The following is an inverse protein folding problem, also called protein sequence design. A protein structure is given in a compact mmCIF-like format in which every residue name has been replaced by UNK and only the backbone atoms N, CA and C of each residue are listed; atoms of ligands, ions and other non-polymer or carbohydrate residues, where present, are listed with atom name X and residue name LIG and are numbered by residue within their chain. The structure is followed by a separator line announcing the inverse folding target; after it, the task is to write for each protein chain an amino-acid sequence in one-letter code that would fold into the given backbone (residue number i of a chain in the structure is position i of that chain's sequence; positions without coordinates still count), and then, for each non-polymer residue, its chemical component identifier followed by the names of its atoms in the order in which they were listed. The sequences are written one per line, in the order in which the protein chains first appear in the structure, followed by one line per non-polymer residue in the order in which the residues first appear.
data_IF_762019626457
#
_entry.id   IF_762019626457
#
_cell.length_a   1.000
_cell.length_b   1.000
_cell.length_c   1.000
_cell.angle_alpha   90.00
_cell.angle_beta   90.00
_cell.angle_gamma   90.00
#
_symmetry.space_group_name_H-M   'P 1'
#
loop_
_entity.id
_entity.type
_entity.pdbx_description
1 polymer ?
#
# COMPACT_ATOMS: atom_id res chain seq x y z
N UNK A 1 54.41 30.77 23.98
CA UNK A 1 52.65 29.98 23.82
C UNK A 1 52.68 30.07 22.66
N UNK A 2 52.96 28.36 22.48
CA UNK A 2 53.16 27.78 21.63
C UNK A 2 51.76 26.91 21.10
N UNK A 3 50.77 27.42 19.93
CA UNK A 3 49.65 26.49 19.70
C UNK A 3 50.15 25.76 18.82
N UNK A 4 50.70 24.55 19.33
CA UNK A 4 49.97 23.55 18.44
C UNK A 4 49.78 23.70 17.18
N UNK A 5 49.67 23.98 16.28
CA UNK A 5 48.84 23.52 14.93
C UNK A 5 48.69 22.03 14.79
N UNK A 6 47.69 21.46 15.45
CA UNK A 6 46.61 20.07 15.59
C UNK A 6 47.38 19.54 13.69
N UNK A 7 47.56 19.30 13.90
CA UNK A 7 47.93 18.07 12.36
C UNK A 7 46.11 17.44 12.10
N UNK A 8 46.35 18.05 10.80
CA UNK A 8 44.70 18.14 10.96
C UNK A 8 44.20 16.56 10.18
N UNK A 9 44.97 15.82 9.51
CA UNK A 9 44.95 14.57 8.74
C UNK A 9 44.72 13.60 10.15
N UNK A 10 45.32 13.59 11.45
CA UNK A 10 44.74 13.17 12.51
C UNK A 10 43.88 13.23 13.28
N UNK A 11 43.02 14.43 12.94
CA UNK A 11 41.86 14.91 13.52
C UNK A 11 40.87 14.45 12.68
N UNK A 12 41.07 14.00 11.45
CA UNK A 12 40.55 13.78 10.54
C UNK A 12 39.52 12.37 11.27
N UNK A 13 41.15 11.07 11.07
CA UNK A 13 40.79 9.73 11.26
C UNK A 13 40.31 9.95 12.62
N UNK A 14 40.26 10.90 13.95
CA UNK A 14 39.73 10.67 15.05
C UNK A 14 37.84 10.97 15.40
N UNK A 15 37.79 11.81 14.03
CA UNK A 15 36.57 12.24 13.94
C UNK A 15 35.99 10.57 13.01
N UNK A 16 36.82 10.44 12.09
CA UNK A 16 35.72 8.62 11.16
C UNK A 16 35.56 7.73 11.90
N UNK A 17 36.61 7.54 12.69
CA UNK A 17 36.74 6.15 14.31
C UNK A 17 35.35 6.41 14.92
N UNK A 18 34.67 7.07 15.53
CA UNK A 18 33.53 7.67 16.67
C UNK A 18 32.66 7.34 15.64
N UNK A 19 32.24 8.25 14.39
CA UNK A 19 31.55 7.80 13.18
C UNK A 19 30.74 6.44 12.70
N UNK A 20 32.00 5.81 12.41
CA UNK A 20 31.73 3.91 12.26
C UNK A 20 31.30 3.68 13.55
N UNK A 21 31.67 4.03 14.78
CA UNK A 21 30.65 3.28 15.98
C UNK A 21 29.51 3.46 16.03
N UNK A 22 29.16 4.69 15.64
CA UNK A 22 27.65 5.38 15.71
C UNK A 22 26.88 4.50 14.21
N UNK A 23 27.70 4.28 13.55
CA UNK A 23 26.80 3.65 12.66
C UNK A 23 26.72 1.99 12.72
N UNK A 24 27.86 1.60 13.12
CA UNK A 24 27.64 0.21 14.28
C UNK A 24 26.58 0.12 15.11
N UNK A 25 26.90 1.12 16.04
CA UNK A 25 25.10 0.71 16.49
C UNK A 25 23.84 1.09 15.99
N UNK A 26 23.78 1.95 14.81
CA UNK A 26 22.69 2.33 13.94
C UNK A 26 22.10 0.97 13.64
N UNK A 27 23.16 0.25 12.86
CA UNK A 27 22.95 -1.51 12.31
C UNK A 27 21.85 -2.19 13.75
N UNK A 28 22.56 -1.97 14.70
CA UNK A 28 22.42 -2.60 15.85
C UNK A 28 20.43 -2.27 16.16
N UNK A 29 20.55 -1.23 16.00
CA UNK A 29 19.18 -0.19 16.15
C UNK A 29 18.24 -0.62 15.10
N UNK A 30 18.60 -1.07 13.92
CA UNK A 30 17.33 -1.46 12.81
C UNK A 30 17.06 -2.83 13.04
N UNK A 31 18.14 -3.57 13.70
CA UNK A 31 17.89 -5.39 13.94
C UNK A 31 16.96 -5.26 14.93
N UNK A 32 17.21 -4.26 15.93
CA UNK A 32 15.87 -4.29 17.17
C UNK A 32 14.31 -3.83 16.12
N UNK A 33 14.96 -2.46 15.96
CA UNK A 33 13.54 -2.18 15.34
C UNK A 33 12.58 -2.90 14.02
N UNK A 34 13.12 -3.72 13.40
CA UNK A 34 12.98 -4.58 12.39
C UNK A 34 11.99 -5.71 13.29
N UNK A 35 12.61 -6.76 13.76
CA UNK A 35 12.89 -7.67 15.30
C UNK A 35 10.93 -7.41 15.76
N UNK A 36 11.14 -5.95 16.88
CA UNK A 36 9.92 -5.37 17.43
C UNK A 36 8.81 -5.13 16.37
N UNK A 37 9.01 -4.50 15.28
CA UNK A 37 7.97 -4.41 13.98
C UNK A 37 7.43 -5.74 13.53
N UNK A 38 8.02 -6.78 13.15
CA UNK A 38 7.33 -7.72 12.62
C UNK A 38 7.21 -8.45 13.58
N UNK A 39 7.43 -8.45 15.03
CA UNK A 39 6.43 -8.95 16.14
C UNK A 39 5.51 -8.17 16.51
N UNK A 40 5.12 -7.06 16.01
CA UNK A 40 4.07 -6.26 16.05
C UNK A 40 4.12 -5.73 17.89
N UNK A 41 5.45 -5.60 18.11
CA UNK A 41 5.57 -5.02 19.94
C UNK A 41 4.85 -3.69 19.80
N UNK A 42 4.71 -2.72 19.28
CA UNK A 42 3.98 -1.64 19.05
C UNK A 42 2.54 -1.34 19.17
N UNK A 43 1.69 -2.97 19.07
CA UNK A 43 0.30 -2.72 19.15
C UNK A 43 0.01 -2.91 20.60
N UNK A 44 0.56 -2.01 21.58
CA UNK A 44 0.21 -1.80 22.65
C UNK A 44 -0.37 -0.91 22.89
N UNK A 45 -1.37 0.11 21.87
CA UNK A 45 -1.86 1.59 22.09
C UNK A 45 -1.66 2.26 20.96
N UNK A 46 -0.55 2.20 19.70
CA UNK A 46 -0.09 3.18 19.01
C UNK A 46 -0.39 2.29 17.57
N UNK A 47 -0.73 3.22 16.33
CA UNK A 47 -1.19 3.11 14.83
C UNK A 47 0.17 2.44 13.96
N UNK A 48 1.36 2.19 14.71
CA UNK A 48 2.73 2.09 14.17
C UNK A 48 3.65 1.93 14.73
N UNK A 49 4.76 1.23 14.35
CA UNK A 49 5.76 1.05 14.66
C UNK A 49 6.43 2.34 14.83
N UNK A 50 6.47 2.90 13.66
CA UNK A 50 6.83 4.66 13.71
C UNK A 50 6.48 5.86 14.62
N UNK A 51 5.39 5.38 15.02
CA UNK A 51 4.33 6.39 16.15
C UNK A 51 5.11 5.86 17.44
N UNK A 52 5.06 4.87 17.69
CA UNK A 52 5.90 4.13 19.30
C UNK A 52 7.64 4.81 19.39
N UNK A 53 7.99 4.69 18.05
CA UNK A 53 9.78 5.47 17.95
C UNK A 53 9.44 6.68 18.00
N UNK A 54 8.35 7.51 17.87
CA UNK A 54 8.32 8.50 17.71
C UNK A 54 8.09 9.22 19.46
N UNK A 55 7.25 8.34 20.43
CA UNK A 55 6.97 8.58 21.07
C UNK A 55 7.68 8.10 22.32
N UNK A 56 8.73 6.70 21.90
CA UNK A 56 10.09 6.02 22.89
C UNK A 56 11.00 6.55 22.95
N UNK A 57 11.50 6.95 21.65
CA UNK A 57 12.52 7.45 21.30
C UNK A 57 12.98 8.58 21.03
N UNK A 58 12.02 9.42 20.90
CA UNK A 58 12.18 10.72 20.13
C UNK A 58 12.69 11.62 19.44
N UNK A 59 12.16 10.33 18.27
CA UNK A 59 12.00 10.57 16.49
C UNK A 59 10.92 11.60 16.37
N UNK A 60 11.05 12.76 15.23
CA UNK A 60 10.26 13.38 14.71
C UNK A 60 9.71 11.90 13.61
N UNK A 61 8.23 11.90 13.14
CA UNK A 61 7.80 11.39 12.64
C UNK A 61 8.29 10.96 11.11
N UNK A 62 9.04 11.56 10.54
CA UNK A 62 9.78 11.27 9.33
C UNK A 62 10.94 10.57 9.89
N UNK A 63 11.74 10.86 10.60
CA UNK A 63 12.99 10.26 10.84
C UNK A 63 12.14 8.39 11.57
N UNK A 64 11.70 8.71 12.06
CA UNK A 64 11.41 7.11 12.47
C UNK A 64 10.10 6.58 11.52
N UNK A 65 9.61 7.25 10.56
CA UNK A 65 9.29 6.43 9.14
C UNK A 65 10.46 5.65 8.81
N UNK A 66 11.33 6.48 8.45
CA UNK A 66 12.49 6.08 7.80
C UNK A 66 13.70 4.86 7.86
N UNK A 67 13.78 5.23 9.39
CA UNK A 67 14.35 4.16 10.13
C UNK A 67 13.83 2.93 9.89
N UNK A 68 12.06 2.59 10.29
CA UNK A 68 11.73 1.58 9.87
C UNK A 68 11.49 0.82 8.73
N UNK A 69 11.49 1.78 7.66
CA UNK A 69 11.34 1.27 6.31
C UNK A 69 13.29 1.19 6.10
N UNK A 70 14.44 1.36 6.62
CA UNK A 70 15.49 1.17 6.50
C UNK A 70 15.35 -0.35 7.06
N UNK A 71 15.19 -0.48 8.60
CA UNK A 71 14.92 -1.45 8.96
C UNK A 71 14.65 -2.64 8.55
N UNK A 72 13.51 -2.86 7.93
CA UNK A 72 12.83 -3.65 6.74
C UNK A 72 13.12 -3.90 5.52
N UNK A 73 14.26 -3.11 4.95
CA UNK A 73 14.30 -3.53 3.91
C UNK A 73 15.84 -4.29 3.83
N UNK A 74 16.38 -4.04 4.92
CA UNK A 74 17.80 -5.05 5.47
C UNK A 74 17.54 -6.26 5.96
N UNK A 75 16.16 -6.60 6.22
CA UNK A 75 15.85 -7.72 6.34
C UNK A 75 16.42 -8.85 5.17
N UNK A 76 16.29 -8.45 4.08
CA UNK A 76 16.05 -8.96 2.65
C UNK A 76 17.82 -8.61 2.02
N UNK A 77 18.58 -7.51 2.82
CA UNK A 77 19.79 -6.81 1.61
C UNK A 77 20.85 -7.03 3.25
N UNK A 78 21.00 -8.09 2.94
CA UNK A 78 22.29 -8.51 4.54
C UNK A 78 23.82 -8.32 3.87
N UNK A 79 24.04 -7.99 2.74
CA UNK A 79 25.59 -7.51 2.62
C UNK A 79 25.83 -6.14 2.95
N UNK A 80 24.39 -5.54 2.42
CA UNK A 80 24.28 -3.89 2.87
C UNK A 80 24.21 -4.00 4.31
N UNK A 81 23.72 -4.55 5.11
CA UNK A 81 23.42 -4.90 6.49
C UNK A 81 24.72 -4.98 7.16
N UNK A 82 25.38 -5.90 6.57
CA UNK A 82 26.88 -5.98 7.25
C UNK A 82 27.75 -5.14 7.18
N UNK A 83 28.04 -4.39 6.03
CA UNK A 83 28.42 -3.23 5.72
C UNK A 83 28.22 -1.91 6.60
N UNK A 84 26.79 -1.76 6.89
CA UNK A 84 26.37 -0.77 8.27
C UNK A 84 27.20 -1.54 9.76
N UNK A 85 27.46 -2.85 9.78
CA UNK A 85 26.93 -3.21 10.79
C UNK A 85 28.85 -3.23 11.28
N UNK A 86 29.54 -3.34 10.74
CA UNK A 86 31.29 -2.66 10.09
C UNK A 86 31.55 -1.52 10.40
N UNK A 87 30.44 -0.48 10.05
CA UNK A 87 30.83 0.75 9.59
C UNK A 87 31.25 0.94 8.52
N UNK A 88 31.51 0.21 7.42
CA UNK A 88 31.89 0.57 6.34
C UNK A 88 31.25 1.24 5.29
N UNK A 89 29.48 1.25 5.45
CA UNK A 89 29.04 2.09 4.63
C UNK A 89 28.08 2.93 6.27
N UNK A 90 28.20 4.29 5.57
CA UNK A 90 27.08 5.05 6.74
C UNK A 90 25.88 4.91 6.24
N UNK A 91 24.94 5.13 7.70
CA UNK A 91 23.44 4.95 7.66
C UNK A 91 22.98 5.98 6.24
N UNK A 92 23.35 7.10 6.22
CA UNK A 92 23.49 7.95 5.08
C UNK A 92 23.03 7.25 3.93
N UNK A 93 24.33 6.38 3.76
CA UNK A 93 24.57 5.92 2.32
C UNK A 93 23.59 4.93 2.10
N UNK A 94 23.65 3.67 3.40
CA UNK A 94 22.36 2.68 3.15
C UNK A 94 20.96 3.02 3.36
N UNK A 95 20.67 4.42 3.82
CA UNK A 95 19.22 5.34 3.14
C UNK A 95 19.21 5.42 1.88
N UNK A 96 20.12 5.78 1.35
CA UNK A 96 19.84 5.79 0.12
C UNK A 96 19.76 4.80 -0.56
N UNK A 97 20.81 3.67 -0.44
CA UNK A 97 20.87 2.63 -1.62
C UNK A 97 19.14 1.54 -1.34
N UNK A 98 18.65 1.21 0.10
CA UNK A 98 17.87 0.28 0.42
C UNK A 98 16.21 1.09 0.09
N UNK A 99 16.57 2.53 -1.63
CA UNK A 99 15.56 2.85 -1.90
C UNK A 99 15.00 2.58 -3.58
N UNK A 100 16.18 1.25 -3.60
CA UNK A 100 16.80 1.11 -5.08
C UNK A 100 16.96 -0.36 -5.19
N UNK A 101 18.04 -1.22 -4.17
CA UNK A 101 18.67 -2.27 -3.84
C UNK A 101 17.09 -3.08 -3.85
N UNK A 102 17.74 -4.15 -4.69
CA UNK A 102 17.27 -5.83 -4.51
C UNK A 102 18.29 -6.70 -4.46
N UNK A 103 17.54 -7.77 -3.72
CA UNK A 103 18.66 -8.61 -3.80
C UNK A 103 19.62 -9.50 -4.80
N UNK A 104 19.10 -9.10 -5.65
CA UNK A 104 19.90 -8.98 -6.93
C UNK A 104 21.05 -7.91 -7.53
N UNK A 105 20.49 -6.97 -7.37
CA UNK A 105 21.51 -6.11 -7.33
C UNK A 105 22.20 -5.59 -6.38
N UNK A 106 22.15 -5.76 -5.26
CA UNK A 106 22.93 -5.75 -3.49
C UNK A 106 24.23 -5.46 -3.90
N UNK A 107 25.01 -6.66 -4.80
CA UNK A 107 26.41 -6.41 -4.46
C UNK A 107 27.25 -5.65 -5.35
N UNK A 108 26.66 -5.29 -5.81
CA UNK A 108 27.04 -3.97 -7.51
C UNK A 108 26.62 -2.62 -6.52
N UNK A 109 25.36 -2.72 -5.94
CA UNK A 109 25.26 -1.43 -4.90
C UNK A 109 25.77 -0.87 -3.84
N UNK A 110 26.11 -2.37 -3.22
CA UNK A 110 27.35 -2.07 -2.55
C UNK A 110 28.95 -1.50 -2.72
N UNK A 111 29.20 -2.17 -3.63
CA UNK A 111 30.59 -1.69 -4.94
C UNK A 111 30.48 -0.03 -4.74
N UNK A 112 29.47 0.57 -5.11
CA UNK A 112 29.14 1.55 -5.33
C UNK A 112 29.05 2.62 -4.06
N UNK A 113 28.49 1.95 -3.11
CA UNK A 113 28.56 2.56 -2.05
C UNK A 113 29.85 2.66 -1.39
N UNK A 114 31.09 2.03 -1.27
CA UNK A 114 31.72 2.13 -1.02
C UNK A 114 33.20 3.27 -1.70
N UNK A 115 32.77 2.85 -2.86
CA UNK A 115 33.66 4.06 -3.98
C UNK A 115 32.87 5.42 -3.79
N UNK A 116 31.39 5.55 -3.69
CA UNK A 116 31.18 7.27 -3.58
C UNK A 116 31.20 8.03 -2.25
N UNK A 117 30.70 8.68 -2.60
CA UNK A 117 30.17 9.77 -1.27
C UNK A 117 28.80 9.57 -0.74
N UNK A 118 28.35 10.42 0.18
CA UNK A 118 26.77 9.75 0.53
C UNK A 118 26.00 10.68 -0.71
N UNK A 119 26.72 12.19 -0.73
CA UNK A 119 25.85 12.97 -1.84
C UNK A 119 25.64 12.04 -3.25
N UNK A 120 26.68 11.67 -3.94
CA UNK A 120 27.34 10.63 -4.99
C UNK A 120 26.01 9.56 -5.31
N UNK A 121 26.06 9.06 -4.00
CA UNK A 121 25.05 7.78 -3.73
C UNK A 121 23.71 8.34 -3.98
N UNK A 122 23.33 9.29 -3.00
CA UNK A 122 22.38 9.80 -3.27
C UNK A 122 21.15 10.48 -4.38
N UNK A 123 22.70 11.30 -5.08
CA UNK A 123 22.22 11.58 -6.52
C UNK A 123 21.91 10.62 -7.57
N UNK A 124 22.89 9.34 -7.50
CA UNK A 124 22.67 8.22 -8.29
C UNK A 124 21.17 7.60 -8.03
N UNK A 125 20.83 7.19 -6.89
CA UNK A 125 19.57 6.87 -6.38
C UNK A 125 18.54 8.02 -6.91
N UNK A 126 18.29 8.71 -6.81
CA UNK A 126 17.62 9.93 -7.34
C UNK A 126 17.67 9.68 -8.99
N UNK A 127 18.75 9.53 -9.41
CA UNK A 127 18.64 9.65 -10.70
C UNK A 127 17.76 8.07 -11.32
N UNK A 128 17.91 7.02 -10.92
CA UNK A 128 17.68 5.64 -10.75
C UNK A 128 16.29 5.57 -10.25
N UNK A 129 15.46 6.43 -9.18
CA UNK A 129 14.15 6.57 -8.96
C UNK A 129 13.40 7.55 -10.17
N UNK A 130 13.77 8.00 -10.65
CA UNK A 130 13.45 8.99 -11.64
C UNK A 130 12.97 7.96 -12.77
N UNK A 131 13.86 7.39 -13.66
CA UNK A 131 13.78 6.25 -14.42
C UNK A 131 12.70 5.06 -14.20
N UNK A 132 13.26 4.92 -13.01
CA UNK A 132 11.67 3.84 -12.46
C UNK A 132 10.54 4.21 -12.41
N UNK A 133 10.36 5.47 -11.99
CA UNK A 133 8.99 5.96 -11.70
C UNK A 133 8.40 6.69 -13.16
N UNK A 134 9.43 7.20 -14.31
CA UNK A 134 8.96 6.97 -15.61
C UNK A 134 8.65 5.62 -16.55
N UNK A 135 9.58 4.47 -15.59
CA UNK A 135 9.36 3.45 -16.29
C UNK A 135 7.56 3.04 -16.09
N UNK A 136 7.54 2.70 -14.45
CA UNK A 136 6.41 2.88 -13.80
C UNK A 136 4.85 3.22 -14.53
N UNK A 137 5.50 4.80 -14.20
CA UNK A 137 4.18 5.99 -14.69
C UNK A 137 4.00 5.64 -16.61
N UNK A 138 5.53 5.04 -17.51
CA UNK A 138 5.39 4.50 -18.90
C UNK A 138 4.15 3.77 -18.87
N UNK A 139 4.77 2.40 -17.99
CA UNK A 139 4.08 1.29 -17.56
C UNK A 139 2.21 1.40 -17.46
N UNK A 140 1.88 2.35 -16.32
CA UNK A 140 0.81 2.90 -15.78
C UNK A 140 0.03 3.69 -17.12
N UNK A 141 0.47 4.12 -17.99
CA UNK A 141 0.28 4.63 -19.36
C UNK A 141 -0.15 3.97 -20.45
N UNK A 142 1.16 2.96 -20.38
CA UNK A 142 0.70 1.39 -21.44
C UNK A 142 -0.70 0.77 -21.01
N UNK A 143 -1.03 0.30 -19.37
CA UNK A 143 -1.90 -0.33 -19.42
C UNK A 143 -3.19 0.17 -19.66
N UNK A 144 -2.91 1.56 -18.87
CA UNK A 144 -4.52 2.12 -19.56
C UNK A 144 -4.53 2.72 -20.68
N UNK A 145 -3.61 2.47 -21.48
CA UNK A 145 -4.07 2.41 -23.43
C UNK A 145 -3.66 1.17 -24.10
N UNK A 146 -3.70 0.38 -23.33
CA UNK A 146 -3.62 -1.42 -23.93
C UNK A 146 -5.07 -1.96 -23.48
N UNK A 147 -6.15 -1.54 -23.06
CA UNK A 147 -7.34 -1.40 -23.26
C UNK A 147 -8.13 -1.85 -24.51
N UNK A 148 -7.90 -3.10 -25.07
CA UNK A 148 -8.60 -3.28 -25.99
C UNK A 148 -9.75 -4.47 -26.45
N UNK A 149 -10.53 -4.87 -26.91
CA UNK A 149 -11.25 -5.26 -27.35
C UNK A 149 -11.51 -5.59 -28.96
N UNK A 150 -10.94 -7.34 -28.98
CA UNK A 150 -10.61 -7.47 -30.37
C UNK A 150 -11.71 -8.65 -30.34
N UNK A 151 -12.74 -8.43 -31.70
CA UNK A 151 -14.11 -9.24 -32.11
C UNK A 151 -13.95 -10.05 -33.29
N UNK A 152 -13.82 -10.58 -33.57
CA UNK A 152 -13.25 -10.91 -35.05
C UNK A 152 -13.91 -12.65 -35.36
N UNK A 153 -14.76 -12.85 -36.47
CA UNK A 153 -15.11 -14.66 -36.80
C UNK A 153 -13.92 -15.16 -37.50
N UNK A 154 -13.87 -16.69 -37.10
CA UNK A 154 -12.68 -17.68 -37.36
C UNK A 154 -13.59 -17.87 -38.93
N UNK A 155 -12.68 -19.00 -39.46
CA UNK A 155 -13.24 -19.67 -40.47
C UNK A 155 -14.42 -20.70 -40.30
N UNK A 156 -14.61 -21.00 -39.84
CA UNK A 156 -16.02 -21.80 -39.04
C UNK A 156 -16.94 -20.82 -38.35
N UNK A 157 -17.17 -19.81 -38.68
CA UNK A 157 -18.01 -18.71 -38.38
C UNK A 157 -18.51 -18.68 -36.96
N UNK A 158 -17.43 -19.23 -35.79
CA UNK A 158 -17.42 -18.58 -34.71
C UNK A 158 -16.99 -17.32 -34.44
N UNK A 159 -17.22 -16.53 -33.59
CA UNK A 159 -16.82 -15.54 -33.30
C UNK A 159 -15.94 -15.24 -32.25
N UNK A 160 -14.47 -14.62 -32.42
CA UNK A 160 -13.50 -14.33 -31.10
C UNK A 160 -13.65 -13.57 -30.54
N UNK A 161 -14.13 -13.31 -28.94
CA UNK A 161 -13.95 -12.16 -28.01
C UNK A 161 -11.87 -12.50 -27.36
N UNK A 162 -11.63 -11.29 -27.69
CA UNK A 162 -10.33 -11.18 -26.78
C UNK A 162 -10.04 -10.13 -26.45
N UNK A 163 -9.92 -9.71 -25.55
CA UNK A 163 -9.28 -8.63 -24.97
C UNK A 163 -9.00 -8.25 -23.29
N UNK A 164 -8.08 -6.96 -23.05
CA UNK A 164 -7.47 -7.08 -22.32
C UNK A 164 -8.86 -5.28 -21.43
N UNK A 165 -8.85 -5.69 -19.92
CA UNK A 165 -9.63 -4.31 -19.53
C UNK A 165 -8.93 -3.95 -18.13
N UNK A 166 -9.46 -3.16 -18.25
CA UNK A 166 -9.37 -2.77 -16.59
C UNK A 166 -9.56 -3.37 -15.77
N UNK A 167 -8.60 -3.29 -14.39
CA UNK A 167 -9.21 -4.49 -13.15
C UNK A 167 -10.57 -3.87 -12.80
N UNK A 168 -11.11 -2.60 -12.63
CA UNK A 168 -12.54 -2.57 -12.10
C UNK A 168 -13.50 -3.07 -13.42
N UNK A 169 -13.35 -2.55 -15.05
CA UNK A 169 -14.12 -3.23 -15.80
C UNK A 169 -14.33 -4.76 -15.93
N UNK A 170 -13.13 -5.20 -16.03
CA UNK A 170 -12.76 -6.65 -15.79
C UNK A 170 -13.40 -7.28 -14.45
N UNK A 171 -13.47 -6.77 -13.31
CA UNK A 171 -14.03 -7.40 -12.01
C UNK A 171 -15.76 -7.22 -12.45
N UNK A 172 -16.28 -6.28 -13.02
CA UNK A 172 -17.33 -6.00 -13.19
C UNK A 172 -18.00 -7.28 -14.35
N UNK A 173 -17.30 -7.37 -15.80
CA UNK A 173 -17.23 -8.55 -16.34
C UNK A 173 -17.46 -9.96 -15.82
N UNK A 174 -17.03 -10.26 -15.04
CA UNK A 174 -16.58 -11.68 -14.47
C UNK A 174 -17.84 -11.74 -13.13
N UNK A 175 -18.53 -10.91 -12.34
CA UNK A 175 -19.79 -10.77 -11.80
C UNK A 175 -20.92 -10.50 -12.77
N UNK A 176 -20.67 -10.01 -13.85
CA UNK A 176 -22.05 -10.22 -14.48
C UNK A 176 -22.65 -11.21 -15.41
N UNK A 177 -21.22 -12.56 -16.04
CA UNK A 177 -21.00 -13.84 -16.34
C UNK A 177 -21.66 -14.73 -15.55
N UNK A 178 -21.09 -14.10 -13.86
CA UNK A 178 -21.38 -15.44 -12.89
C UNK A 178 -22.47 -15.06 -12.30
N UNK A 179 -23.81 -14.02 -12.66
CA UNK A 179 -25.13 -13.90 -12.17
C UNK A 179 -25.86 -14.36 -13.13
N UNK A 180 -25.64 -14.14 -14.24
CA UNK A 180 -26.02 -14.39 -15.83
C UNK A 180 -26.16 -16.24 -15.86
N UNK A 181 -24.97 -16.87 -15.19
CA UNK A 181 -24.88 -18.34 -15.45
C UNK A 181 -25.74 -18.65 -14.40
N UNK A 182 -25.86 -18.10 -13.18
CA UNK A 182 -26.88 -18.46 -11.67
C UNK A 182 -28.25 -18.72 -12.41
N UNK A 183 -28.29 -17.45 -13.42
CA UNK A 183 -30.05 -17.48 -13.64
C UNK A 183 -30.33 -18.24 -14.43
N UNK A 184 -29.60 -18.97 -15.82
CA UNK A 184 -29.39 -19.96 -17.09
C UNK A 184 -29.56 -21.41 -15.74
N UNK A 185 -29.06 -21.53 -14.96
CA UNK A 185 -28.67 -22.73 -14.07
C UNK A 185 -30.10 -22.93 -13.53
N UNK A 186 -30.69 -21.78 -12.89
CA UNK A 186 -32.26 -21.76 -11.98
C UNK A 186 -33.00 -22.22 -12.98
N UNK A 187 -33.06 -21.29 -13.97
CA UNK A 187 -34.10 -21.70 -15.39
C UNK A 187 -34.07 -23.26 -15.52
N UNK A 188 -33.01 -23.72 -15.96
CA UNK A 188 -32.95 -25.13 -16.08
C UNK A 188 -33.08 -25.88 -15.19
N UNK A 189 -32.92 -26.07 -13.80
CA UNK A 189 -33.70 -26.20 -12.44
C UNK A 189 -35.24 -26.32 -12.86
N UNK A 190 -35.41 -25.37 -12.79
CA UNK A 190 -37.41 -25.24 -12.77
C UNK A 190 -38.20 -25.75 -13.87
N UNK A 191 -37.16 -25.96 -14.74
CA UNK A 191 -37.81 -26.89 -16.40
C UNK A 191 -37.73 -28.18 -15.94
N UNK A 192 -36.58 -28.63 -15.45
CA UNK A 192 -36.24 -30.37 -15.54
C UNK A 192 -37.15 -30.90 -14.03
N UNK A 193 -38.25 -30.33 -13.60
CA UNK A 193 -38.51 -30.33 -12.43
C UNK A 193 -38.92 -32.25 -12.14
N UNK A 194 -37.78 -32.15 -10.62
CA UNK A 194 -38.10 -33.57 -10.08
C UNK A 194 -38.05 -35.27 -10.52
N UNK A 195 -37.56 -34.97 -11.69
CA UNK A 195 -36.74 -36.08 -12.42
C UNK A 195 -35.61 -36.68 -11.22
N UNK A 196 -36.26 -38.18 -11.17
CA UNK A 196 -35.24 -39.55 -10.55
C UNK A 196 -34.05 -39.56 -11.12
N UNK A 197 -32.95 -39.66 -10.49
CA UNK A 197 -31.39 -39.16 -10.85
C UNK A 197 -30.98 -40.67 -11.53
N UNK A 198 -31.63 -41.20 -12.59
CA UNK A 198 -31.16 -42.26 -13.67
C UNK A 198 -31.03 -42.27 -15.01
N UNK A 199 -30.34 -41.15 -15.31
CA UNK A 199 -30.17 -41.13 -16.32
C UNK A 199 -29.01 -39.66 -17.23
N UNK A 200 -28.37 -39.37 -16.13
CA UNK A 200 -27.66 -37.85 -15.67
C UNK A 200 -26.28 -37.94 -16.36
N UNK A 201 -26.55 -39.07 -18.05
CA UNK A 201 -25.03 -38.66 -18.47
C UNK A 201 -25.48 -37.79 -19.96
N UNK A 202 -26.64 -37.02 -20.20
CA UNK A 202 -26.13 -35.49 -20.55
C UNK A 202 -25.10 -34.93 -20.41
N UNK A 203 -24.24 -34.77 -21.01
CA UNK A 203 -23.23 -34.23 -20.72
C UNK A 203 -22.63 -32.52 -20.19
N UNK A 204 -23.05 -32.58 -18.76
CA UNK A 204 -22.92 -31.11 -18.02
C UNK A 204 -22.45 -29.98 -18.77
N UNK A 205 -22.53 -29.40 -19.79
CA UNK A 205 -21.71 -28.76 -19.88
C UNK A 205 -20.63 -27.33 -19.17
N UNK A 206 -19.56 -27.82 -19.98
CA UNK A 206 -18.50 -26.93 -19.73
C UNK A 206 -18.46 -26.19 -19.27
N UNK A 207 -18.10 -25.31 -17.96
CA UNK A 207 -17.52 -23.96 -17.39
C UNK A 207 -17.24 -22.56 -19.15
N UNK A 208 -16.56 -23.45 -19.74
CA UNK A 208 -16.58 -22.46 -21.13
C UNK A 208 -17.62 -22.42 -21.73
N UNK A 209 -18.60 -23.37 -22.04
CA UNK A 209 -19.84 -23.23 -22.55
C UNK A 209 -20.82 -22.63 -21.76
N UNK A 210 -20.43 -23.05 -20.38
CA UNK A 210 -21.54 -21.94 -19.78
C UNK A 210 -21.35 -21.09 -19.59
N UNK A 211 -20.15 -20.06 -19.70
CA UNK A 211 -19.49 -18.74 -19.89
C UNK A 211 -20.00 -18.22 -21.17
N UNK A 212 -19.95 -18.87 -22.25
CA UNK A 212 -20.60 -18.61 -23.59
C UNK A 212 -22.15 -18.64 -23.58
N UNK A 213 -23.01 -18.68 -22.81
CA UNK A 213 -24.38 -19.52 -22.82
C UNK A 213 -24.39 -17.81 -21.79
N UNK A 214 -24.15 -17.95 -21.18
CA UNK A 214 -24.02 -16.38 -19.97
C UNK A 214 -23.68 -15.38 -20.33
N UNK A 215 -22.66 -15.16 -21.14
CA UNK A 215 -22.62 -13.93 -22.46
C UNK A 215 -23.52 -13.50 -23.24
N UNK A 216 -23.89 -14.82 -24.00
CA UNK A 216 -25.55 -14.38 -24.91
C UNK A 216 -26.43 -14.22 -24.11
N UNK A 217 -26.45 -14.26 -22.99
CA UNK A 217 -27.87 -13.98 -21.92
C UNK A 217 -27.74 -12.44 -22.17
N UNK A 218 -26.49 -11.97 -21.28
CA UNK A 218 -25.79 -10.51 -21.58
C UNK A 218 -26.22 -9.75 -22.69
N UNK A 219 -26.17 -10.00 -23.50
CA UNK A 219 -25.86 -9.48 -24.88
C UNK A 219 -27.42 -9.36 -25.05
N UNK A 220 -28.20 -10.63 -25.22
CA UNK A 220 -29.74 -10.68 -25.17
C UNK A 220 -30.39 -9.36 -24.36
N UNK A 221 -30.14 -9.65 -23.39
CA UNK A 221 -31.06 -8.67 -22.33
C UNK A 221 -30.47 -7.29 -22.77
N UNK A 222 -28.99 -7.11 -22.76
CA UNK A 222 -28.87 -5.60 -23.24
C UNK A 222 -29.61 -4.81 -24.38
N UNK A 223 -29.66 -5.84 -25.28
CA UNK A 223 -29.93 -5.28 -26.95
C UNK A 223 -31.67 -4.91 -26.38
N UNK A 224 -31.95 -6.06 -25.38
CA UNK A 224 -33.74 -5.97 -25.32
C UNK A 224 -33.88 -4.74 -24.15
N UNK A 225 -33.25 -4.52 -23.23
CA UNK A 225 -33.56 -2.80 -22.07
C UNK A 225 -32.77 -2.13 -22.70
N UNK A 226 -32.09 -1.89 -24.02
CA UNK A 226 -31.19 -1.03 -24.78
C UNK A 226 -29.68 -0.84 -23.97
N UNK A 227 -29.30 -0.19 -24.68
CA UNK A 227 -27.42 0.71 -24.33
C UNK A 227 -27.90 1.84 -23.85
N UNK A 228 -28.07 2.19 -22.59
CA UNK A 228 -27.82 3.09 -21.91
C UNK A 228 -26.78 3.50 -21.47
N UNK A 229 -25.56 4.52 -21.91
CA UNK A 229 -24.38 5.12 -21.55
C UNK A 229 -24.51 5.32 -20.33
N UNK A 230 -25.81 6.32 -19.90
CA UNK A 230 -25.56 7.06 -18.59
C UNK A 230 -24.86 8.24 -18.43
N UNK A 231 -25.48 9.15 -18.17
CA UNK A 231 -24.83 10.57 -17.92
C UNK A 231 -23.69 10.30 -16.93
N UNK A 232 -22.32 11.15 -17.40
CA UNK A 232 -21.22 10.44 -17.31
C UNK A 232 -20.85 11.25 -15.59
N UNK A 233 -21.58 10.58 -14.92
CA UNK A 233 -21.51 11.06 -13.48
C UNK A 233 -21.76 10.40 -12.07
N UNK A 234 -22.80 9.55 -12.44
CA UNK A 234 -23.27 8.60 -11.55
C UNK A 234 -23.17 7.50 -10.78
N UNK A 235 -21.63 7.40 -11.24
CA UNK A 235 -21.45 5.99 -10.26
C UNK A 235 -21.02 5.93 -8.96
N UNK A 236 -21.70 7.02 -8.19
CA UNK A 236 -21.52 6.59 -6.65
C UNK A 236 -22.90 7.93 -5.81
N UNK A 237 -23.70 7.51 -6.28
CA UNK A 237 -24.88 7.84 -5.39
C UNK A 237 -25.87 6.98 -4.55
N UNK A 238 -25.48 7.17 -3.05
CA UNK A 238 -26.04 6.23 -1.66
C UNK A 238 -27.68 7.19 -1.28
N UNK A 239 -28.56 7.02 -2.20
CA UNK A 239 -29.74 7.43 -1.71
C UNK A 239 -30.49 6.71 -0.74
N UNK A 240 -30.03 7.37 0.51
CA UNK A 240 -30.63 7.08 1.66
C UNK A 240 -32.00 7.52 2.11
N UNK A 241 -33.09 6.95 2.13
CA UNK A 241 -34.34 7.09 2.52
C UNK A 241 -34.67 6.67 3.98
N UNK A 242 -35.02 7.46 4.37
CA UNK A 242 -35.63 8.48 5.63
C UNK A 242 -36.84 8.71 5.35
N UNK A 243 -37.93 7.87 6.36
CA UNK A 243 -39.14 8.06 5.98
C UNK A 243 -39.21 9.54 7.31
N UNK A 244 -39.82 10.77 6.45
CA UNK A 244 -40.48 12.12 6.61
C UNK A 244 -40.81 12.29 8.09
N UNK A 245 -41.42 11.52 8.99
CA UNK A 245 -42.04 11.60 10.35
C UNK A 245 -40.72 11.73 11.09
N UNK A 246 -39.38 10.85 10.90
CA UNK A 246 -38.28 10.42 12.12
C UNK A 246 -37.65 12.25 11.77
N UNK A 247 -37.69 13.12 10.86
CA UNK A 247 -37.40 14.47 10.47
C UNK A 247 -37.92 15.24 10.89
N UNK A 248 -39.14 15.09 11.75
CA UNK A 248 -40.19 15.98 12.17
C UNK A 248 -39.85 16.16 13.95
N UNK A 249 -38.85 15.77 14.22
CA UNK A 249 -38.66 16.12 15.71
C UNK A 249 -38.34 17.48 15.81
N UNK A 250 -39.25 18.30 16.50
CA UNK A 250 -39.38 19.74 16.24
C UNK A 250 -38.12 20.23 17.48
N UNK A 251 -36.96 21.05 17.18
CA UNK A 251 -35.57 21.01 17.98
C UNK A 251 -36.69 22.71 18.44
N UNK A 252 -36.87 22.60 19.50
CA UNK A 252 -37.22 23.97 20.44
C UNK A 252 -35.92 24.69 21.07
N UNK A 253 -36.24 26.18 20.40
CA UNK A 253 -35.51 27.05 20.67
C UNK A 253 -35.37 27.44 22.02
N UNK A 254 -34.82 26.98 22.97
CA UNK A 254 -34.20 27.38 24.03
C UNK A 254 -33.31 28.56 24.30
N UNK A 255 -33.82 29.72 24.46
CA UNK A 255 -33.92 31.14 25.04
C UNK A 255 -31.88 31.61 24.76
N UNK A 256 -31.89 32.58 24.24
CA UNK A 256 -31.10 33.45 24.51
C UNK A 256 -30.96 34.34 25.90
N UNK A 257 -30.05 33.88 27.02
CA UNK A 257 -29.97 34.70 27.74
C UNK A 257 -28.52 35.36 27.71
N UNK A 258 -28.17 36.71 27.42
CA UNK A 258 -26.77 37.16 27.61
C UNK A 258 -26.44 37.56 29.35
N UNK A 259 -25.35 37.16 29.19
CA UNK A 259 -24.34 38.46 29.56
C UNK A 259 -22.84 37.84 30.17
N UNK A 260 -21.29 38.40 29.48
CA UNK A 260 -20.27 38.67 30.14
C UNK A 260 -19.20 38.02 30.42
N UNK A 261 -18.12 38.41 29.80
CA UNK A 261 -16.59 37.68 29.69
C UNK A 261 -16.67 37.51 31.29
N UNK A 262 -16.12 36.15 31.81
CA UNK A 262 -15.06 36.14 32.69
C UNK A 262 -14.22 35.31 32.13
N UNK A 263 -13.17 35.59 32.65
CA UNK A 263 -11.86 34.98 32.98
C UNK A 263 -11.40 33.32 33.04
N UNK A 264 -10.66 32.68 32.25
CA UNK A 264 -10.71 30.99 32.68
C UNK A 264 -9.40 31.43 34.07
N UNK A 265 -9.62 30.19 34.94
CA UNK A 265 -8.72 29.97 35.64
C UNK A 265 -7.64 28.88 35.28
N UNK A 266 -6.38 29.29 35.10
CA UNK A 266 -5.02 28.81 35.01
C UNK A 266 -5.45 27.66 36.57
N UNK A 267 -5.26 26.31 36.26
CA UNK A 267 -4.75 25.30 37.56
C UNK A 267 -3.36 24.35 36.94
N UNK A 268 -2.56 24.49 37.88
CA UNK A 268 -1.71 24.02 37.79
C UNK A 268 -1.50 22.53 38.35
N UNK A 269 -0.15 21.49 38.35
CA UNK A 269 -0.59 20.23 38.16
C UNK A 269 -0.38 19.98 39.57
N UNK A 270 -1.16 19.03 40.15
CA UNK A 270 -1.62 18.08 41.62
C UNK A 270 -0.12 17.26 41.14
N UNK A 271 0.54 16.71 42.17
CA UNK A 271 1.33 15.80 42.61
C UNK A 271 0.97 14.69 42.98
N UNK A 272 1.82 13.56 42.47
CA UNK A 272 1.20 12.46 42.47
C UNK A 272 2.82 11.51 43.22
N UNK A 273 2.37 11.67 44.77
CA UNK A 273 3.74 10.61 45.49
C UNK A 273 3.62 8.78 44.90
N UNK A 274 4.81 8.48 44.99
CA UNK A 274 5.20 7.66 45.23
C UNK A 274 4.93 6.73 46.20
N UNK A 275 4.66 4.94 45.74
CA UNK A 275 4.30 4.22 46.86
C UNK A 275 4.89 2.89 46.24
N UNK A 276 6.25 2.62 46.56
CA UNK A 276 7.05 0.88 46.67
C UNK A 276 6.08 -0.13 47.44
N UNK A 277 5.86 -1.40 46.63
CA UNK A 277 5.52 -2.14 47.14
C UNK A 277 6.59 -3.57 47.02
N UNK A 278 6.93 -3.88 47.98
CA UNK A 278 8.10 -5.38 48.28
C UNK A 278 8.95 -5.87 47.32
#
# INVERSE_FOLDING_TARGET
MQTCSRDLDPLGDEIAEPSAHLDAATARLLDLIREFDARGGWNVGFRSCAAWLGWRVGLDAGAARERVRVARALGTLPLLAQALARGELSYAKVRALTRVATPETEEQLLALGRAGTAAHVERLVRGWRRVDRQAEARESTRQHAGRALHVYQDEGGMVIVRGRLEPEVGALLVQALAAARQTLYQETRLQHGDADPVDAFAETPTMAQQQADALALLAETSLHHGIDPGAPGERYQVVVHVDAPVLAIPISPASRSSRTARTFPRNRPGAWHATRAA
#
